data_IF_222161240597
#
_entry.id   IF_222161240597
#
_cell.length_a   1.000
_cell.length_b   1.000
_cell.length_c   1.000
_cell.angle_alpha   90.00
_cell.angle_beta   90.00
_cell.angle_gamma   90.00
#
_symmetry.space_group_name_H-M   'P 1'
#
loop_
_entity.id
_entity.type
_entity.pdbx_description
1 polymer ?
#
# COMPACT_ATOMS: atom_id res chain seq x y z
N UNK A 1 1.20 21.56 -9.34
CA UNK A 1 1.69 20.02 -8.66
C UNK A 1 1.06 18.93 -9.15
N UNK A 2 1.49 17.78 -9.80
CA UNK A 2 1.14 17.01 -10.00
C UNK A 2 0.58 15.64 -8.64
N UNK A 3 0.10 15.09 -8.61
CA UNK A 3 -0.44 13.87 -6.92
C UNK A 3 0.10 12.68 -7.70
N UNK A 4 0.77 12.15 -6.59
CA UNK A 4 1.83 11.35 -6.82
C UNK A 4 0.36 9.85 -6.93
N UNK A 5 0.87 8.96 -7.49
CA UNK A 5 -0.07 7.49 -7.92
C UNK A 5 0.24 6.67 -7.35
N UNK A 6 -1.03 5.87 -6.84
CA UNK A 6 -0.67 5.04 -5.69
C UNK A 6 -1.52 3.59 -6.25
N UNK A 7 -0.61 2.87 -5.59
CA UNK A 7 -0.49 1.13 -6.47
C UNK A 7 -1.33 0.99 -5.40
N UNK A 8 -2.53 0.05 -5.51
CA UNK A 8 -3.15 -0.61 -4.59
C UNK A 8 -3.18 -2.41 -4.73
N UNK A 9 -2.36 -2.82 -3.95
CA UNK A 9 -2.22 -4.02 -4.22
C UNK A 9 -2.88 -5.25 -3.49
N UNK A 10 -3.96 -6.16 -3.91
CA UNK A 10 -4.73 -6.91 -3.34
C UNK A 10 -4.20 -7.84 -2.66
N UNK A 11 -3.27 -8.37 -3.46
CA UNK A 11 -2.19 -9.79 -3.26
C UNK A 11 -0.62 -9.23 -2.75
N UNK A 12 0.05 -10.09 -1.57
CA UNK A 12 1.30 -10.09 -1.31
C UNK A 12 1.90 -11.35 -1.81
N UNK A 13 3.08 -11.75 -1.57
CA UNK A 13 3.88 -13.25 -1.97
C UNK A 13 3.37 -14.13 -0.76
N UNK A 14 3.17 -13.33 0.01
CA UNK A 14 3.27 -14.14 1.56
C UNK A 14 1.99 -14.72 1.52
N UNK A 15 2.20 -15.97 1.71
CA UNK A 15 1.15 -17.15 1.67
C UNK A 15 0.08 -16.92 3.06
N UNK A 16 -1.30 -17.07 2.69
CA UNK A 16 -2.28 -17.02 2.97
C UNK A 16 -2.73 -15.35 3.72
N UNK A 17 -2.02 -14.20 3.26
CA UNK A 17 -2.27 -13.05 3.18
C UNK A 17 -3.35 -12.74 2.32
N UNK A 18 -4.66 -12.23 3.11
CA UNK A 18 -5.54 -11.64 2.52
C UNK A 18 -6.48 -10.25 3.08
N UNK A 19 -5.47 -9.78 3.81
CA UNK A 19 -5.73 -8.11 4.48
C UNK A 19 -5.40 -7.36 2.89
N UNK A 20 -6.22 -6.13 3.07
CA UNK A 20 -6.38 -5.38 1.59
C UNK A 20 -6.14 -4.03 2.40
N UNK A 21 -5.62 -2.88 1.72
CA UNK A 21 -5.35 -1.73 2.09
C UNK A 21 -7.17 -0.92 2.53
N UNK A 22 -7.38 -1.18 1.34
CA UNK A 22 -8.79 -0.15 1.22
C UNK A 22 -9.84 -1.31 0.52
N UNK A 23 -11.10 -1.27 1.85
CA UNK A 23 -12.02 -2.13 1.67
C UNK A 23 -12.47 -0.98 0.29
N UNK A 24 -13.34 -2.07 -0.80
CA UNK A 24 -13.79 -1.48 -2.71
C UNK A 24 -14.69 -0.63 -1.73
N UNK A 25 -15.64 -1.62 -0.98
CA UNK A 25 -17.16 -0.42 -0.69
C UNK A 25 -16.66 1.11 -0.01
N UNK A 26 -15.71 1.40 0.47
CA UNK A 26 -15.57 2.82 1.32
C UNK A 26 -14.72 3.62 0.46
N UNK A 27 -14.59 3.57 -0.97
CA UNK A 27 -14.16 4.21 -2.22
C UNK A 27 -14.68 5.59 -1.93
N UNK A 28 -15.97 5.70 -1.98
CA UNK A 28 -16.94 6.92 -1.81
C UNK A 28 -16.29 7.78 -0.93
N UNK A 29 -15.66 7.45 0.43
CA UNK A 29 -15.12 7.92 1.57
C UNK A 29 -13.95 8.52 1.62
N UNK A 30 -13.56 8.07 -0.19
CA UNK A 30 -12.24 9.12 -0.50
C UNK A 30 -12.20 10.42 -1.33
N UNK A 31 -11.91 11.69 -1.42
CA UNK A 31 -12.04 12.56 -2.17
C UNK A 31 -11.78 12.27 -3.45
N UNK A 32 -12.49 12.15 -4.36
CA UNK A 32 -12.84 12.05 -5.79
C UNK A 32 -11.22 12.17 -6.86
N UNK A 33 -10.90 13.22 -6.27
CA UNK A 33 -9.36 14.00 -6.47
C UNK A 33 -8.52 13.02 -6.14
N UNK A 34 -8.29 12.55 -5.20
CA UNK A 34 -7.63 11.58 -4.64
C UNK A 34 -7.70 9.96 -5.20
N UNK A 35 -9.56 9.68 -5.21
CA UNK A 35 -8.96 8.67 -5.95
C UNK A 35 -8.92 8.28 -7.72
N UNK A 36 -8.75 9.30 -8.13
CA UNK A 36 -8.19 9.28 -9.80
C UNK A 36 -6.99 8.87 -9.86
N UNK A 37 -6.37 8.86 -8.81
CA UNK A 37 -4.42 9.02 -8.73
C UNK A 37 -4.08 7.44 -7.82
N UNK A 38 -5.63 6.70 -7.24
CA UNK A 38 -5.53 5.44 -7.10
C UNK A 38 -5.54 4.27 -8.20
N UNK A 39 -4.54 3.41 -8.26
CA UNK A 39 -4.40 2.50 -9.34
C UNK A 39 -4.80 1.17 -8.59
N UNK A 40 -5.84 0.01 -8.87
CA UNK A 40 -5.82 -1.18 -8.46
C UNK A 40 -5.24 -2.32 -9.12
N UNK A 41 -4.75 -3.22 -7.95
CA UNK A 41 -4.28 -4.92 -8.77
C UNK A 41 -5.33 -5.20 -9.55
N UNK A 42 -5.37 -5.71 -10.69
CA UNK A 42 -6.29 -6.61 -11.01
C UNK A 42 -7.04 -7.29 -10.37
N UNK A 43 -8.22 -8.21 -10.36
CA UNK A 43 -9.08 -8.41 -9.67
C UNK A 43 -8.96 -8.16 -7.83
N UNK A 44 -8.68 -7.13 -7.48
CA UNK A 44 -8.24 -6.71 -6.46
C UNK A 44 -9.93 -6.74 -5.88
N UNK A 45 -10.93 -6.70 -6.59
CA UNK A 45 -12.49 -5.94 -6.00
C UNK A 45 -13.05 -7.19 -5.74
N UNK A 46 -12.77 -8.24 -7.15
CA UNK A 46 -13.77 -9.80 -6.63
C UNK A 46 -13.59 -10.08 -5.66
N UNK A 47 -12.87 -10.64 -4.44
CA UNK A 47 -13.60 -10.64 -3.19
C UNK A 47 -14.71 -9.98 -2.39
N UNK A 48 -15.01 -9.35 -2.78
CA UNK A 48 -15.78 -8.10 -2.17
C UNK A 48 -17.10 -8.05 -3.36
N UNK A 49 -17.42 -8.95 -4.43
CA UNK A 49 -18.38 -8.43 -5.18
C UNK A 49 -18.19 -7.58 -6.52
N UNK A 50 -17.09 -7.17 -6.64
CA UNK A 50 -16.67 -5.87 -7.48
C UNK A 50 -16.08 -6.43 -8.46
N UNK A 51 -16.26 -6.28 -9.57
CA UNK A 51 -15.28 -6.40 -10.90
C UNK A 51 -14.23 -5.51 -11.30
N UNK A 52 -13.61 -5.93 -12.40
CA UNK A 52 -12.48 -4.67 -12.17
C UNK A 52 -12.75 -3.34 -13.15
N UNK A 53 -13.92 -3.80 -14.06
CA UNK A 53 -14.37 -2.60 -14.86
C UNK A 53 -15.64 -1.49 -13.83
N UNK A 54 -15.94 -2.19 -12.68
CA UNK A 54 -16.92 -1.26 -11.62
C UNK A 54 -15.67 -0.82 -10.70
N UNK A 55 -14.60 -1.19 -10.27
CA UNK A 55 -13.28 -0.99 -9.42
C UNK A 55 -12.60 0.60 -10.28
N UNK A 56 -12.77 0.38 -11.62
CA UNK A 56 -11.59 1.34 -12.71
C UNK A 56 -12.59 2.73 -12.72
N UNK A 57 -13.99 2.57 -12.81
CA UNK A 57 -15.20 3.63 -12.73
C UNK A 57 -14.68 4.31 -11.66
N UNK A 58 -14.70 3.95 -10.87
CA UNK A 58 -14.78 4.42 -9.45
C UNK A 58 -13.46 5.63 -9.18
N UNK A 59 -12.31 4.53 -10.10
CA UNK A 59 -10.82 4.93 -9.62
C UNK A 59 -9.82 5.25 -10.45
N UNK A 60 -8.79 5.68 -10.74
CA UNK A 60 -7.78 5.82 -11.60
C UNK A 60 -7.17 5.05 -12.78
N UNK A 61 -7.58 3.26 -12.27
CA UNK A 61 -7.95 2.30 -12.95
C UNK A 61 -7.45 1.04 -12.28
N UNK A 62 -7.73 -0.15 -13.38
CA UNK A 62 -7.04 -1.56 -12.60
C UNK A 62 -5.97 -1.99 -13.95
N UNK A 63 -4.98 -2.40 -13.25
CA UNK A 63 -3.35 -2.78 -13.87
C UNK A 63 -2.75 -3.98 -13.17
N UNK A 64 -2.18 -4.77 -14.40
CA UNK A 64 -1.90 -6.11 -13.69
C UNK A 64 -0.62 -5.50 -12.22
N UNK A 65 -0.23 -6.42 -11.80
CA UNK A 65 0.64 -6.29 -10.59
C UNK A 65 1.93 -5.82 -11.48
N UNK A 66 2.21 -6.12 -12.30
CA UNK A 66 3.56 -5.54 -13.14
C UNK A 66 3.53 -3.93 -13.48
N UNK A 67 2.26 -4.01 -13.87
CA UNK A 67 2.27 -2.56 -13.95
C UNK A 67 1.79 -1.47 -13.28
N UNK A 68 1.18 -2.00 -11.75
CA UNK A 68 1.48 -1.76 -11.13
C UNK A 68 2.82 -0.79 -10.39
N UNK A 69 3.59 -1.81 -10.36
CA UNK A 69 5.41 -1.52 -9.61
C UNK A 69 5.78 -0.32 -11.00
N UNK A 70 5.39 -0.59 -12.05
CA UNK A 70 5.72 0.46 -12.95
C UNK A 70 5.48 1.90 -13.36
N UNK A 71 3.96 1.81 -13.15
CA UNK A 71 3.34 2.93 -13.10
C UNK A 71 3.25 3.94 -11.75
N UNK A 72 2.98 2.89 -10.77
CA UNK A 72 2.63 4.00 -9.59
C UNK A 72 3.93 4.06 -8.72
N UNK A 73 3.79 5.63 -7.54
CA UNK A 73 4.74 6.43 -7.17
C UNK A 73 5.06 5.84 -5.97
N UNK A 74 3.63 5.32 -5.31
CA UNK A 74 3.56 4.27 -4.13
C UNK A 74 2.98 3.16 -3.87
N UNK A 75 3.58 2.22 -3.16
CA UNK A 75 2.84 1.15 -3.25
C UNK A 75 2.19 0.64 -1.93
N UNK A 76 1.15 0.81 -2.13
CA UNK A 76 0.30 0.51 -0.81
C UNK A 76 -0.04 -1.40 -1.06
N UNK A 77 0.39 -2.05 0.06
CA UNK A 77 0.66 -3.29 0.30
C UNK A 77 0.61 -3.15 1.86
N UNK A 78 -0.13 -3.83 2.21
CA UNK A 78 -0.87 -3.98 3.87
C UNK A 78 0.30 -5.07 4.16
N UNK A 79 0.83 -6.13 4.16
CA UNK A 79 1.86 -7.15 4.65
C UNK A 79 2.73 -7.65 3.39
N UNK A 80 3.76 -6.97 3.14
CA UNK A 80 4.82 -7.19 2.14
C UNK A 80 5.84 -8.49 2.95
N UNK A 81 6.66 -9.36 2.27
CA UNK A 81 7.42 -9.90 2.56
C UNK A 81 8.89 -9.49 1.87
N UNK A 82 10.00 -10.07 1.60
CA UNK A 82 11.24 -9.72 0.65
C UNK A 82 10.93 -9.34 -0.55
N UNK A 83 10.23 -10.98 -1.24
CA UNK A 83 9.98 -10.92 -2.66
C UNK A 83 9.00 -9.70 -3.03
N UNK A 84 8.16 -9.31 -2.63
CA UNK A 84 7.27 -7.68 -3.33
C UNK A 84 8.29 -6.94 -2.71
N UNK A 85 9.16 -6.63 -2.30
CA UNK A 85 10.11 -5.50 -2.24
C UNK A 85 11.38 -6.14 -3.29
N UNK A 86 11.24 -7.03 -3.12
CA UNK A 86 12.42 -7.29 -4.69
C UNK A 86 11.71 -6.79 -6.02
N UNK A 87 9.95 -7.23 -5.95
CA UNK A 87 9.38 -6.76 -7.29
C UNK A 87 9.61 -4.86 -7.49
N UNK A 88 9.27 -3.82 -6.62
CA UNK A 88 9.58 -2.53 -6.53
C UNK A 88 10.56 -2.05 -7.05
N UNK A 89 10.08 -0.81 -7.68
CA UNK A 89 11.60 0.17 -8.48
C UNK A 89 12.46 0.86 -7.89
N UNK A 90 13.61 1.31 -7.79
CA UNK A 90 14.51 2.10 -7.13
C UNK A 90 13.36 3.34 -6.60
N UNK A 91 13.96 3.80 -5.83
CA UNK A 91 13.35 5.02 -4.92
C UNK A 91 11.32 4.89 -5.01
N UNK A 92 11.40 3.50 -5.27
CA UNK A 92 9.78 3.68 -5.04
C UNK A 92 9.40 3.84 -3.31
N UNK A 93 8.26 4.46 -2.97
CA UNK A 93 7.37 4.51 -1.60
C UNK A 93 6.88 3.35 -1.38
N UNK A 94 7.44 2.85 -0.39
CA UNK A 94 6.00 1.49 0.36
C UNK A 94 5.52 1.87 1.45
N UNK A 95 3.83 1.85 1.55
CA UNK A 95 2.83 2.27 2.36
C UNK A 95 2.56 0.60 3.22
N UNK A 96 2.45 0.65 4.04
CA UNK A 96 2.01 -0.94 5.18
C UNK A 96 2.86 -1.18 6.24
N UNK A 97 3.08 -2.15 6.25
CA UNK A 97 3.04 -3.00 7.86
C UNK A 97 4.82 -3.61 6.98
N UNK A 98 5.89 -2.58 7.22
CA UNK A 98 7.34 -4.07 6.67
C UNK A 98 8.00 -4.64 7.98
N UNK A 99 7.82 -4.16 8.66
CA UNK A 99 8.31 -4.49 9.98
C UNK A 99 10.04 -4.73 9.86
N UNK A 100 10.95 -3.68 9.28
CA UNK A 100 11.86 -3.49 8.70
C UNK A 100 12.71 -4.26 10.18
N UNK A 101 12.80 -4.01 11.53
CA UNK A 101 13.06 -3.81 12.75
C UNK A 101 13.06 -5.18 13.09
N UNK A 102 12.27 -6.25 12.74
CA UNK A 102 12.32 -7.47 12.91
C UNK A 102 12.77 -8.38 11.89
N UNK A 103 12.63 -7.99 10.41
CA UNK A 103 13.24 -8.44 8.94
C UNK A 103 13.90 -8.17 8.59
N UNK A 104 15.61 -8.23 9.04
CA UNK A 104 17.16 -7.78 8.18
C UNK A 104 16.82 -8.23 6.49
N UNK A 105 16.11 -8.85 6.06
CA UNK A 105 15.98 -9.51 4.52
C UNK A 105 15.47 -8.63 4.00
N UNK A 106 14.25 -7.82 4.71
CA UNK A 106 13.44 -6.57 4.30
C UNK A 106 14.03 -5.40 4.08
N UNK A 107 14.78 -5.54 5.03
CA UNK A 107 15.53 -4.04 5.44
C UNK A 107 16.33 -3.43 4.60
N UNK A 108 17.15 -4.52 4.44
CA UNK A 108 18.50 -4.57 2.97
C UNK A 108 17.91 -4.09 1.68
N UNK A 109 16.53 -5.19 1.50
CA UNK A 109 16.24 -4.58 -0.13
C UNK A 109 15.45 -3.56 -0.13
N UNK A 110 15.21 -2.80 0.86
CA UNK A 110 14.55 -1.26 1.21
C UNK A 110 15.81 -0.23 0.98
N UNK A 111 17.20 -1.06 1.69
CA UNK A 111 18.68 -0.17 1.08
C UNK A 111 18.88 -0.18 0.08
N UNK A 112 19.06 -1.50 -0.60
CA UNK A 112 19.61 -1.30 -1.90
C UNK A 112 18.87 -0.47 -2.91
N UNK A 113 17.55 -0.99 -2.69
CA UNK A 113 16.82 0.06 -3.83
C UNK A 113 15.84 1.47 -3.34
N UNK A 114 16.92 1.93 -2.36
CA UNK A 114 16.39 3.43 -1.71
C UNK A 114 15.11 3.60 -1.66
N UNK A 115 14.31 2.59 -1.02
CA UNK A 115 13.28 2.59 -0.67
C UNK A 115 12.85 3.76 0.13
N UNK A 116 11.56 4.74 0.42
CA UNK A 116 11.68 5.40 1.25
C UNK A 116 9.69 4.27 1.58
N UNK A 117 10.11 4.73 3.17
CA UNK A 117 9.21 3.37 3.57
C UNK A 117 7.83 4.10 4.95
N UNK A 118 6.66 4.50 4.78
CA UNK A 118 5.83 4.43 5.33
C UNK A 118 5.08 3.32 5.95
N UNK A 119 5.56 3.29 7.88
CA UNK A 119 5.33 2.66 8.21
C UNK A 119 4.24 2.55 9.14
N UNK A 120 3.14 1.52 8.90
CA UNK A 120 2.06 1.74 9.82
C UNK A 120 2.52 1.27 11.05
N UNK A 121 3.27 0.89 11.62
CA UNK A 121 3.68 0.36 12.87
C UNK A 121 4.15 1.37 13.88
N UNK A 122 4.78 2.74 12.63
CA UNK A 122 5.77 3.61 13.25
C UNK A 122 4.73 4.95 12.94
N UNK A 123 3.72 4.59 13.30
CA UNK A 123 2.38 5.51 13.14
C UNK A 123 1.79 6.08 14.19
N UNK A 124 2.19 6.95 14.75
CA UNK A 124 2.01 7.46 16.33
C UNK A 124 1.26 9.01 16.29
N UNK A 125 0.33 9.15 17.54
CA UNK A 125 -0.18 10.50 17.48
C UNK A 125 1.13 11.13 18.84
N UNK A 126 1.13 12.49 18.55
CA UNK A 126 1.86 12.66 19.57
C UNK A 126 1.44 13.88 20.00
N UNK A 127 1.34 14.60 21.33
CA UNK A 127 1.06 15.54 21.75
C UNK A 127 1.71 17.12 21.27
N UNK A 128 1.27 18.19 21.42
CA UNK A 128 2.03 19.25 20.85
C UNK A 128 3.41 19.82 21.37
N UNK A 129 3.47 18.82 22.85
CA UNK A 129 4.79 19.11 23.32
C UNK A 129 5.58 17.75 22.91
N UNK A 130 5.26 16.89 22.15
CA UNK A 130 6.16 15.98 21.52
C UNK A 130 5.83 14.76 22.76
N UNK A 131 5.12 14.87 23.33
CA UNK A 131 5.04 13.28 24.08
C UNK A 131 3.76 12.25 23.46
N UNK A 132 4.25 11.25 23.38
CA UNK A 132 3.83 10.18 22.36
C UNK A 132 2.21 9.76 23.76
N UNK A 133 1.24 9.60 22.51
CA UNK A 133 -0.12 9.14 23.01
C UNK A 133 -0.33 8.10 22.57
N UNK A 134 -0.86 7.90 20.95
CA UNK A 134 -1.49 6.31 20.74
C UNK A 134 -0.78 6.02 19.50
N UNK A 135 -0.98 4.89 19.16
CA UNK A 135 -0.79 4.21 17.76
C UNK A 135 -1.96 4.50 17.28
N UNK A 136 -2.01 4.67 15.72
CA UNK A 136 -2.69 5.43 14.54
C UNK A 136 -3.39 4.30 14.41
N UNK A 137 -2.76 3.60 13.81
CA UNK A 137 -3.24 1.49 13.15
C UNK A 137 -2.97 0.71 14.87
N UNK A 138 -4.01 0.19 15.67
CA UNK A 138 -3.82 -0.59 16.34
C UNK A 138 -3.04 -2.45 15.69
N UNK A 139 -2.31 -2.93 15.92
CA UNK A 139 -1.43 -4.17 16.09
C UNK A 139 -2.31 -5.00 16.33
N UNK A 140 -3.35 -5.50 15.30
CA UNK A 140 -4.09 -6.75 15.96
C UNK A 140 -3.09 -7.96 16.15
N UNK A 141 -2.86 -8.05 16.97
CA UNK A 141 -1.99 -9.29 17.37
C UNK A 141 -3.01 -10.21 17.74
#
# INVERSE_FOLDING_TARGET
MSLLTVGVFGTSRKKQEKRVPIHPNQLDWIDEDIRKNLFFEKGYGLPFGMDDSQLASMSGGVLSRIDLHKHCDIVLLAKPIQEDFDDMKHGAIHWGWPHCVQQKKITQSAIDKKLTLIAWEAMHRWSSHGDWQMHIFHNNN
#
